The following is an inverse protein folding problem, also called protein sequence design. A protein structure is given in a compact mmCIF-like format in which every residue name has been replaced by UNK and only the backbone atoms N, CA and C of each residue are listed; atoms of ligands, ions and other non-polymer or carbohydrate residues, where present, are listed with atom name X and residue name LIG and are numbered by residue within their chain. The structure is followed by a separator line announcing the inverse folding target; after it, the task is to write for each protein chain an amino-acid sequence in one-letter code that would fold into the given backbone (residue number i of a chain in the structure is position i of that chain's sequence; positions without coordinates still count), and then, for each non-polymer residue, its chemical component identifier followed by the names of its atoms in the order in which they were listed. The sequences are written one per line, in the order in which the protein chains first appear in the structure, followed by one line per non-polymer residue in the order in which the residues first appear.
data_IF_217070840142
#
_entry.id   IF_217070840142
#
_cell.length_a   1.000
_cell.length_b   1.000
_cell.length_c   1.000
_cell.angle_alpha   90.00
_cell.angle_beta   90.00
_cell.angle_gamma   90.00
#
_symmetry.space_group_name_H-M   'P 1'
#
loop_
_entity.id
_entity.type
_entity.pdbx_description
1 polymer ?
#
# COMPACT_ATOMS: atom_id res chain seq x y z
N UNK A 1 -32.25 -11.97 36.78
CA UNK A 1 -32.32 -10.56 37.35
C UNK A 1 -31.08 -11.15 37.43
N UNK A 2 -30.19 -9.96 36.91
CA UNK A 2 -28.63 -9.81 36.69
C UNK A 2 -28.20 -8.78 36.91
N UNK A 3 -27.54 -8.35 38.62
CA UNK A 3 -27.56 -7.54 39.01
C UNK A 3 -26.51 -6.61 38.55
N UNK A 4 -26.39 -4.80 37.99
CA UNK A 4 -25.19 -4.57 37.35
C UNK A 4 -24.75 -3.84 38.73
N UNK A 5 -23.49 -3.58 38.64
CA UNK A 5 -23.01 -2.68 39.52
C UNK A 5 -22.16 -1.59 39.27
N UNK A 6 -22.59 -0.53 39.79
CA UNK A 6 -21.94 0.55 39.49
C UNK A 6 -21.43 0.97 39.63
N UNK A 7 -21.09 2.11 38.73
CA UNK A 7 -19.49 3.07 38.40
C UNK A 7 -18.68 3.36 39.84
N UNK A 8 -19.69 3.92 40.75
CA UNK A 8 -19.71 3.97 42.06
C UNK A 8 -18.66 3.13 43.01
N UNK A 9 -19.39 1.82 43.42
CA UNK A 9 -18.88 0.65 43.88
C UNK A 9 -17.57 0.00 43.40
N UNK A 10 -17.14 0.32 42.29
CA UNK A 10 -15.45 -0.02 42.38
C UNK A 10 -14.74 0.66 42.57
N UNK A 11 -14.83 1.98 42.59
CA UNK A 11 -13.68 3.10 43.38
C UNK A 11 -13.60 2.64 44.95
N UNK A 12 -14.25 2.14 45.88
CA UNK A 12 -14.42 1.69 47.39
C UNK A 12 -13.36 0.80 47.97
N UNK A 13 -12.72 0.17 46.86
CA UNK A 13 -12.25 -1.10 47.22
C UNK A 13 -10.28 -0.97 46.49
N UNK A 14 -10.01 -0.21 47.08
CA UNK A 14 -8.32 0.30 46.65
C UNK A 14 -8.00 0.95 47.83
N UNK A 15 -8.22 1.08 48.43
CA UNK A 15 -7.34 1.64 50.07
C UNK A 15 -6.83 0.99 50.87
N UNK A 16 -6.07 0.14 50.94
CA UNK A 16 -5.40 0.08 52.70
C UNK A 16 -3.98 -0.93 52.30
N UNK A 17 -3.01 0.01 52.59
CA UNK A 17 -1.63 0.01 53.32
C UNK A 17 -0.69 -1.08 52.46
N UNK A 18 0.35 -0.62 52.80
CA UNK A 18 2.05 -1.71 52.40
C UNK A 18 2.93 -0.65 52.34
N UNK A 19 3.59 -0.69 53.78
CA UNK A 19 4.73 0.11 54.48
C UNK A 19 6.21 0.04 53.22
N UNK A 20 6.70 1.10 53.28
CA UNK A 20 7.89 1.52 53.28
C UNK A 20 9.26 0.35 53.62
N UNK A 21 9.97 0.03 52.67
CA UNK A 21 11.08 -0.37 53.36
C UNK A 21 12.07 -0.01 52.17
N UNK A 22 13.05 1.37 52.71
CA UNK A 22 14.71 1.69 52.31
C UNK A 22 15.73 0.58 52.56
N UNK A 23 16.62 0.27 51.96
CA UNK A 23 17.68 -0.03 51.43
C UNK A 23 18.14 1.24 51.10
N UNK A 24 19.36 1.19 51.85
CA UNK A 24 20.57 1.98 51.09
C UNK A 24 22.08 0.93 50.83
N UNK A 25 22.18 1.60 49.41
CA UNK A 25 23.85 1.48 48.98
C UNK A 25 24.38 -0.21 48.26
N UNK A 26 24.56 0.64 47.16
CA UNK A 26 26.17 0.38 46.90
C UNK A 26 26.34 0.44 45.72
N UNK A 27 27.19 2.10 45.55
CA UNK A 27 28.15 2.49 43.81
C UNK A 27 28.86 1.30 44.25
N UNK A 28 28.92 1.02 42.91
CA UNK A 28 30.11 0.19 42.19
C UNK A 28 30.57 0.84 40.75
N UNK A 29 31.42 1.84 40.94
CA UNK A 29 31.39 2.37 39.65
C UNK A 29 32.97 1.68 39.22
N UNK A 30 32.89 1.21 37.69
CA UNK A 30 33.66 1.20 36.82
C UNK A 30 33.22 0.92 35.40
N UNK A 31 33.67 1.50 34.24
CA UNK A 31 34.81 1.59 33.42
C UNK A 31 34.35 1.55 32.37
N UNK A 32 34.40 2.15 31.04
CA UNK A 32 35.01 1.90 29.59
C UNK A 32 33.90 1.88 28.27
N UNK A 33 33.48 2.70 27.86
CA UNK A 33 33.71 2.81 26.73
C UNK A 33 32.73 1.61 25.65
N UNK A 34 31.78 2.79 25.07
CA UNK A 34 31.26 2.19 23.97
C UNK A 34 30.01 3.25 23.75
N UNK A 35 29.53 4.00 23.86
CA UNK A 35 28.10 4.86 23.30
C UNK A 35 27.39 4.12 22.35
N UNK A 36 26.90 2.90 22.42
CA UNK A 36 25.63 2.64 21.46
C UNK A 36 24.66 2.69 22.37
N UNK A 37 23.70 3.73 22.35
CA UNK A 37 22.55 4.13 22.13
C UNK A 37 21.47 2.68 22.35
N UNK A 38 21.14 2.34 23.15
CA UNK A 38 20.47 0.97 22.75
C UNK A 38 19.12 1.38 22.39
N UNK A 39 18.66 1.96 21.29
CA UNK A 39 17.79 2.05 20.82
C UNK A 39 16.79 0.69 21.79
N UNK A 40 15.52 1.45 22.24
CA UNK A 40 14.28 0.53 22.60
C UNK A 40 13.35 -0.13 21.50
N UNK A 41 13.97 -1.35 21.03
CA UNK A 41 12.91 -1.88 20.00
C UNK A 41 11.69 -2.62 20.64
N UNK A 42 10.45 -1.95 20.47
CA UNK A 42 9.58 -2.35 21.17
C UNK A 42 9.14 -4.25 20.71
N UNK A 43 8.14 -4.70 21.76
CA UNK A 43 7.72 -5.96 21.46
C UNK A 43 6.95 -6.12 20.09
N UNK A 44 6.56 -5.53 20.30
CA UNK A 44 5.03 -5.22 19.28
C UNK A 44 5.05 -3.97 18.01
N UNK A 45 5.09 -4.67 17.01
CA UNK A 45 4.90 -3.76 15.80
C UNK A 45 3.36 -3.86 15.36
N UNK A 46 3.29 -2.52 14.76
CA UNK A 46 2.07 -2.34 14.87
C UNK A 46 1.73 -1.61 13.12
N UNK A 47 1.14 -2.63 12.25
CA UNK A 47 1.82 -2.21 11.08
C UNK A 47 0.12 -2.15 10.16
N UNK A 48 -0.12 -0.87 9.13
CA UNK A 48 -1.16 -0.37 8.71
C UNK A 48 -0.67 -0.90 7.10
N UNK A 49 -1.68 -1.69 6.56
CA UNK A 49 -1.57 -1.99 5.07
C UNK A 49 -3.01 -1.99 4.36
N UNK A 50 -2.67 -2.23 3.08
CA UNK A 50 -3.84 -2.91 2.21
C UNK A 50 -4.28 -3.93 2.46
N UNK A 51 -5.52 -4.34 2.01
CA UNK A 51 -5.94 -5.69 1.56
C UNK A 51 -5.10 -6.82 0.95
N UNK A 52 -4.98 -7.90 1.33
CA UNK A 52 -4.22 -8.71 0.18
C UNK A 52 -3.06 -8.48 -0.14
N UNK A 53 -2.00 -7.99 0.63
CA UNK A 53 -0.40 -7.16 0.21
C UNK A 53 0.47 -7.80 1.08
N UNK A 54 0.10 -8.83 1.78
CA UNK A 54 1.02 -9.75 2.67
C UNK A 54 1.08 -10.99 2.25
N UNK A 55 2.17 -11.73 1.79
CA UNK A 55 2.51 -13.16 1.72
C UNK A 55 1.26 -14.37 3.02
N UNK A 56 0.64 -15.07 2.52
CA UNK A 56 0.02 -15.87 3.65
C UNK A 56 0.31 -17.59 3.64
N UNK A 57 -0.30 -17.47 4.15
CA UNK A 57 -0.30 -19.44 4.34
C UNK A 57 -0.99 -20.11 3.22
N UNK A 58 -2.05 -19.71 2.83
CA UNK A 58 -2.69 -20.11 1.42
C UNK A 58 -2.05 -19.32 0.42
N UNK A 59 -1.70 -18.61 -0.26
CA UNK A 59 -1.14 -17.96 -0.77
C UNK A 59 0.27 -18.68 -1.15
N UNK A 60 1.01 -18.88 -0.14
CA UNK A 60 2.31 -19.21 -0.48
C UNK A 60 2.55 -21.48 -0.82
N UNK A 61 1.02 -21.69 -0.51
CA UNK A 61 0.77 -22.98 -0.33
C UNK A 61 0.16 -23.16 -2.06
N UNK A 62 -0.23 -22.41 -2.64
CA UNK A 62 -1.08 -22.13 -3.73
C UNK A 62 0.20 -21.78 -4.83
N UNK A 63 1.44 -21.20 -4.30
CA UNK A 63 2.42 -21.19 -5.19
C UNK A 63 3.39 -22.49 -4.67
N UNK A 64 2.65 -23.21 -4.25
CA UNK A 64 3.67 -24.80 -3.82
C UNK A 64 5.13 -24.36 -2.94
N UNK A 65 4.72 -23.04 -2.77
CA UNK A 65 6.01 -22.69 -1.31
C UNK A 65 5.81 -23.44 0.31
N UNK A 66 5.87 -23.99 0.77
CA UNK A 66 6.12 -24.77 1.88
C UNK A 66 7.27 -23.99 3.02
N UNK A 67 6.16 -22.64 3.44
CA UNK A 67 7.40 -22.03 4.61
C UNK A 67 6.39 -20.75 5.21
N UNK A 68 7.02 -20.88 6.28
CA UNK A 68 6.59 -19.64 6.92
C UNK A 68 6.47 -18.25 6.30
N UNK A 69 5.09 -17.83 6.85
CA UNK A 69 4.80 -16.48 6.04
C UNK A 69 6.08 -15.64 6.43
N UNK A 70 6.24 -14.81 5.79
CA UNK A 70 7.53 -13.61 6.22
C UNK A 70 6.65 -12.98 7.67
N UNK A 71 5.72 -12.54 7.75
CA UNK A 71 5.62 -11.87 9.25
C UNK A 71 6.10 -13.13 10.40
N UNK A 72 5.92 -14.52 10.25
CA UNK A 72 5.83 -15.54 11.26
C UNK A 72 7.33 -15.70 11.18
N UNK A 73 7.99 -15.20 10.06
CA UNK A 73 9.68 -15.27 10.19
C UNK A 73 10.02 -14.26 10.95
N UNK A 74 9.83 -13.06 10.68
CA UNK A 74 9.98 -11.96 11.42
C UNK A 74 9.63 -11.95 12.78
N UNK A 75 8.85 -12.51 12.99
CA UNK A 75 8.29 -12.74 14.56
C UNK A 75 9.47 -14.20 15.22
N UNK A 76 9.70 -15.02 14.82
CA UNK A 76 10.54 -16.28 15.09
C UNK A 76 11.91 -15.67 14.96
N UNK A 77 12.70 -14.57 14.20
CA UNK A 77 13.71 -14.18 14.36
C UNK A 77 14.21 -13.18 14.97
N UNK A 78 13.21 -12.08 15.54
CA UNK A 78 13.62 -11.15 16.49
C UNK A 78 12.54 -11.45 17.30
N UNK A 79 11.41 -12.03 17.69
CA UNK A 79 10.85 -11.61 19.00
C UNK A 79 9.72 -10.59 19.18
N UNK A 80 9.72 -10.08 18.00
CA UNK A 80 8.84 -8.72 17.50
C UNK A 80 7.55 -9.44 17.06
N UNK A 81 6.24 -9.44 17.94
CA UNK A 81 5.10 -9.33 17.33
C UNK A 81 4.61 -8.31 16.28
N UNK A 82 4.22 -9.25 15.12
CA UNK A 82 3.40 -8.44 14.29
C UNK A 82 1.62 -8.27 14.20
N UNK A 83 1.35 -6.70 15.27
CA UNK A 83 -0.30 -6.81 14.68
C UNK A 83 -0.31 -6.37 13.14
N UNK A 84 -0.84 -7.07 12.46
CA UNK A 84 -0.76 -6.51 10.57
C UNK A 84 -2.41 -6.16 10.80
N UNK A 85 -2.75 -4.91 10.06
CA UNK A 85 -4.31 -4.34 10.45
C UNK A 85 -4.19 -4.00 8.55
N UNK A 86 -5.07 -4.63 7.76
CA UNK A 86 -5.64 -4.65 6.74
C UNK A 86 -6.63 -3.33 6.47
N UNK A 87 -6.34 -2.30 6.79
CA UNK A 87 -7.37 -0.80 7.26
C UNK A 87 -6.42 -0.14 5.86
N UNK A 88 -5.97 -0.01 5.39
CA UNK A 88 -6.12 1.08 3.75
C UNK A 88 -7.05 0.66 2.76
N UNK A 89 -8.32 0.90 2.63
CA UNK A 89 -8.90 0.92 1.74
C UNK A 89 -8.56 1.72 0.48
N UNK A 90 -8.35 3.25 0.29
CA UNK A 90 -7.50 3.95 -0.43
C UNK A 90 -6.74 4.67 0.31
N UNK A 91 -6.21 5.62 -0.16
CA UNK A 91 -5.20 6.67 0.28
C UNK A 91 -5.86 7.78 0.48
N UNK A 92 -6.90 8.47 -0.13
CA UNK A 92 -7.77 9.11 0.01
C UNK A 92 -8.52 9.31 1.59
N UNK A 93 -9.24 7.81 1.75
CA UNK A 93 -10.24 7.38 3.00
C UNK A 93 -8.97 7.58 4.12
N UNK A 94 -7.86 6.82 4.18
CA UNK A 94 -6.64 6.75 4.96
C UNK A 94 -6.11 7.46 5.83
N UNK A 95 -5.94 8.64 4.47
CA UNK A 95 -5.29 9.56 4.91
C UNK A 95 -6.55 11.00 5.96
N UNK A 96 -8.00 11.05 5.38
CA UNK A 96 -8.86 11.72 5.97
C UNK A 96 -9.17 11.08 7.69
N UNK A 97 -9.06 9.24 7.98
CA UNK A 97 -9.12 9.11 9.13
C UNK A 97 -8.21 9.39 10.06
N UNK A 98 -6.67 10.04 9.72
CA UNK A 98 -5.72 9.79 10.58
C UNK A 98 -5.26 11.14 10.39
N UNK A 99 -5.47 12.35 9.62
CA UNK A 99 -4.89 13.63 9.18
C UNK A 99 -5.15 14.05 10.90
N UNK A 100 -6.62 13.93 11.44
CA UNK A 100 -6.91 15.27 12.30
C UNK A 100 -5.70 14.85 13.28
N UNK A 101 -5.49 13.94 14.01
CA UNK A 101 -4.77 13.13 14.92
C UNK A 101 -3.38 13.47 14.61
N UNK A 102 -3.04 13.53 13.55
CA UNK A 102 -1.14 13.70 13.15
C UNK A 102 -1.18 15.62 13.32
N UNK A 103 -2.37 16.28 12.13
CA UNK A 103 -2.47 17.83 12.88
C UNK A 103 -2.54 18.23 14.64
N UNK A 104 -2.80 17.63 14.61
CA UNK A 104 -1.89 17.81 16.28
C UNK A 104 -0.88 17.15 17.14
N UNK A 105 -0.33 16.84 16.29
CA UNK A 105 0.77 15.87 16.71
C UNK A 105 1.36 14.76 17.67
N UNK A 106 -0.34 14.13 17.68
CA UNK A 106 -1.48 12.95 18.04
C UNK A 106 -0.48 11.88 17.45
N UNK A 107 0.35 10.49 17.93
CA UNK A 107 0.53 9.51 17.12
C UNK A 107 -0.96 8.77 16.66
N UNK A 108 -1.01 7.73 15.88
CA UNK A 108 -2.12 7.19 15.12
C UNK A 108 -2.22 5.85 15.63
N UNK A 109 -0.91 5.26 16.68
CA UNK A 109 -1.07 3.66 16.98
C UNK A 109 -0.48 2.74 16.08
N UNK A 110 0.49 3.45 15.29
CA UNK A 110 0.73 2.70 14.20
C UNK A 110 2.68 3.16 13.83
N UNK A 111 2.84 1.58 13.97
CA UNK A 111 5.08 2.20 13.66
C UNK A 111 4.60 1.97 11.86
N UNK A 112 4.38 1.18 11.13
CA UNK A 112 4.24 1.35 10.06
C UNK A 112 3.34 1.75 8.89
N UNK A 113 2.83 2.71 8.76
CA UNK A 113 1.76 2.64 7.40
C UNK A 113 2.22 2.33 6.04
N UNK A 114 1.35 2.42 5.11
CA UNK A 114 1.75 1.95 3.40
C UNK A 114 1.22 2.91 2.59
N UNK A 115 1.46 4.12 1.97
CA UNK A 115 1.15 4.92 0.80
C UNK A 115 1.51 5.18 -0.18
N UNK A 116 0.69 5.25 -1.08
CA UNK A 116 0.98 4.99 -2.47
C UNK A 116 1.38 6.34 -3.07
N UNK A 117 2.71 6.18 -4.29
CA UNK A 117 3.48 7.73 -4.54
C UNK A 117 2.45 8.23 -5.60
N UNK A 118 1.29 7.54 -6.13
CA UNK A 118 0.46 7.67 -7.12
C UNK A 118 -0.56 8.77 -6.97
N UNK A 119 -0.31 9.01 -5.63
CA UNK A 119 -1.26 10.04 -4.62
C UNK A 119 -0.39 11.44 -4.24
N UNK A 120 -1.19 12.60 -3.78
CA UNK A 120 -0.84 13.62 -3.18
C UNK A 120 -0.70 13.14 -1.65
N UNK A 121 -0.90 11.95 -1.45
CA UNK A 121 -1.15 11.74 0.00
C UNK A 121 0.31 11.42 1.00
N UNK A 122 1.44 10.64 0.37
CA UNK A 122 2.52 10.33 0.43
C UNK A 122 3.85 11.65 0.58
N UNK A 123 3.06 12.42 -0.37
CA UNK A 123 3.81 13.79 -0.39
C UNK A 123 3.25 14.21 0.88
N UNK A 124 2.03 14.31 1.37
CA UNK A 124 1.83 15.40 2.64
C UNK A 124 2.03 14.82 3.68
N UNK A 125 2.14 13.45 4.18
CA UNK A 125 2.66 12.64 5.29
C UNK A 125 4.58 13.31 5.28
N UNK A 126 5.06 13.21 4.32
CA UNK A 126 6.41 14.05 4.24
C UNK A 126 6.38 15.82 4.37
N UNK A 127 5.82 16.16 4.30
CA UNK A 127 5.68 18.00 3.85
C UNK A 127 5.34 18.51 5.09
N UNK A 128 4.32 18.03 5.83
CA UNK A 128 3.49 17.94 6.69
C UNK A 128 4.33 17.20 8.18
N UNK A 129 4.94 17.19 8.20
CA UNK A 129 6.18 16.32 9.08
C UNK A 129 5.31 15.30 9.55
N UNK A 130 4.58 14.56 9.26
CA UNK A 130 4.03 13.36 9.80
C UNK A 130 4.56 12.37 9.67
N UNK A 131 5.38 12.22 8.86
CA UNK A 131 6.02 10.79 8.70
C UNK A 131 7.76 11.05 9.59
N UNK A 132 8.44 10.29 10.31
CA UNK A 132 9.34 10.41 10.73
C UNK A 132 10.58 9.85 10.13
N UNK A 133 11.83 10.62 10.71
CA UNK A 133 12.79 10.33 9.42
C UNK A 133 13.02 8.86 9.71
N UNK A 134 13.68 8.21 8.85
CA UNK A 134 14.08 6.95 9.18
C UNK A 134 15.27 6.85 9.24
N UNK A 135 16.18 5.98 10.43
CA UNK A 135 17.19 5.49 10.73
C UNK A 135 17.73 4.24 9.97
N UNK A 136 18.47 4.59 8.64
CA UNK A 136 19.38 4.00 7.94
C UNK A 136 20.03 3.40 8.62
N UNK A 137 20.75 3.50 9.62
CA UNK A 137 22.13 3.05 10.37
C UNK A 137 21.11 1.47 10.97
N UNK A 138 19.83 1.63 11.21
CA UNK A 138 19.28 -0.26 11.40
C UNK A 138 18.69 -0.29 9.93
N UNK A 139 19.18 0.24 8.89
CA UNK A 139 18.56 -0.79 7.85
C UNK A 139 19.62 -0.76 6.90
N UNK A 140 20.44 -1.65 6.91
CA UNK A 140 21.82 -1.63 6.21
C UNK A 140 20.96 -2.33 5.02
N UNK A 141 20.15 -3.10 5.18
CA UNK A 141 19.19 -3.81 3.53
C UNK A 141 19.44 -2.96 2.62
N UNK A 142 18.78 -1.52 3.03
CA UNK A 142 18.60 -0.22 2.05
C UNK A 142 19.31 -0.52 0.84
N UNK A 143 19.94 -0.95 0.68
CA UNK A 143 21.43 -0.83 -0.53
C UNK A 143 20.85 -1.76 -1.55
N UNK A 144 19.98 -2.88 -1.08
CA UNK A 144 19.27 -3.89 -2.02
C UNK A 144 18.26 -3.09 -2.78
N UNK A 145 17.75 -1.57 -2.76
CA UNK A 145 16.88 -0.74 -3.24
C UNK A 145 17.26 -0.96 -4.40
N UNK A 146 16.25 -1.12 -5.57
CA UNK A 146 15.97 -0.94 -7.33
C UNK A 146 16.89 0.70 -7.33
N UNK A 147 17.50 0.56 -8.32
CA UNK A 147 17.99 1.83 -9.09
C UNK A 147 17.59 2.93 -9.06
N UNK A 148 16.18 2.11 -10.11
CA UNK A 148 14.87 3.40 -10.38
C UNK A 148 14.21 4.03 -8.93
N UNK A 149 14.26 3.46 -8.40
CA UNK A 149 13.58 4.05 -6.90
C UNK A 149 14.40 4.77 -5.64
N UNK A 150 15.41 4.77 -5.92
CA UNK A 150 16.65 5.40 -5.10
C UNK A 150 16.06 6.57 -4.60
N UNK A 151 15.46 7.91 -5.66
CA UNK A 151 15.66 9.18 -5.51
C UNK A 151 13.74 10.07 -6.05
N UNK A 152 13.21 9.43 -5.71
CA UNK A 152 11.86 10.06 -5.93
C UNK A 152 11.73 11.74 -5.69
N UNK A 153 10.97 12.01 -6.59
CA UNK A 153 10.76 13.63 -6.03
C UNK A 153 10.53 14.32 -5.00
N UNK A 154 9.48 13.14 -4.54
CA UNK A 154 8.88 13.74 -3.24
C UNK A 154 9.75 13.04 -1.85
N UNK A 155 10.72 12.72 -2.18
CA UNK A 155 11.89 12.06 -1.41
C UNK A 155 13.05 11.48 -1.41
N UNK A 156 13.88 12.95 -2.16
CA UNK A 156 15.34 12.11 -2.85
C UNK A 156 16.53 11.56 -2.67
N UNK A 157 16.44 11.64 -1.37
CA UNK A 157 17.31 11.07 -0.62
C UNK A 157 16.47 9.99 0.59
N UNK A 158 15.07 9.34 0.22
CA UNK A 158 15.01 7.96 1.21
C UNK A 158 14.76 8.57 2.42
N UNK A 159 15.01 9.60 2.98
CA UNK A 159 14.82 10.07 4.50
C UNK A 159 13.58 9.76 5.41
N UNK A 160 12.57 9.41 4.91
CA UNK A 160 10.98 9.51 5.36
C UNK A 160 10.32 8.29 4.86
N UNK A 161 10.92 7.91 3.59
CA UNK A 161 10.20 6.64 2.91
C UNK A 161 10.59 5.63 2.41
N UNK A 162 10.32 4.37 2.19
CA UNK A 162 11.37 3.30 1.73
C UNK A 162 9.94 2.41 1.16
N UNK A 163 10.10 2.18 -0.45
CA UNK A 163 9.34 1.47 -1.02
C UNK A 163 8.73 -0.16 -0.56
N UNK A 164 7.59 -0.28 -0.38
CA UNK A 164 7.17 -1.77 -0.35
C UNK A 164 7.28 -2.37 -1.49
N UNK A 165 6.45 -2.64 -2.59
CA UNK A 165 6.02 -2.92 -3.77
C UNK A 165 5.86 -1.78 -4.97
N UNK A 166 5.85 -2.06 -6.30
CA UNK A 166 5.20 -1.83 -7.43
C UNK A 166 4.10 -2.30 -7.83
N UNK A 167 2.86 -2.10 -8.49
CA UNK A 167 2.05 -2.63 -8.97
C UNK A 167 1.77 -1.88 -10.56
N UNK A 168 0.53 -2.68 -10.87
CA UNK A 168 -0.04 -1.87 -12.75
C UNK A 168 -1.01 -1.77 -12.30
N UNK A 169 -1.82 -0.66 -13.16
CA UNK A 169 -2.87 -0.39 -13.36
C UNK A 169 -3.43 -0.76 -14.58
N UNK A 170 -4.60 -1.54 -14.46
CA UNK A 170 -5.54 -2.19 -15.82
C UNK A 170 -6.57 -2.36 -15.84
N UNK A 171 -7.16 -2.98 -16.43
CA UNK A 171 -8.65 -3.40 -16.75
C UNK A 171 -9.13 -5.09 -16.06
N UNK A 172 -9.74 -5.47 -15.34
CA UNK A 172 -10.18 -6.59 -14.86
C UNK A 172 -11.88 -6.58 -15.35
N UNK A 173 -12.11 -7.81 -15.73
CA UNK A 173 -13.59 -8.36 -15.98
C UNK A 173 -13.89 -9.62 -15.35
N UNK A 174 -15.13 -9.93 -14.89
CA UNK A 174 -15.36 -11.30 -14.39
C UNK A 174 -16.37 -12.23 -15.90
N UNK A 175 -15.57 -13.07 -16.36
CA UNK A 175 -16.50 -13.94 -17.37
C UNK A 175 -17.41 -14.68 -17.55
N UNK A 176 -17.63 -15.07 -16.13
CA UNK A 176 -19.51 -14.69 -15.70
C UNK A 176 -19.97 -13.96 -16.01
N UNK A 177 -20.01 -12.70 -16.25
CA UNK A 177 -21.24 -11.66 -16.34
C UNK A 177 -20.77 -10.52 -17.80
N UNK A 178 -20.05 -11.20 -18.23
CA UNK A 178 -19.39 -10.37 -19.47
C UNK A 178 -18.49 -10.84 -20.68
N UNK A 179 -18.54 -10.52 -21.55
CA UNK A 179 -17.26 -10.53 -22.35
C UNK A 179 -16.25 -10.37 -22.70
N UNK A 180 -15.09 -10.64 -22.77
CA UNK A 180 -13.77 -9.66 -22.47
C UNK A 180 -13.50 -8.21 -22.77
N UNK A 181 -13.09 -7.54 -21.72
CA UNK A 181 -13.38 -5.83 -21.54
C UNK A 181 -11.54 -5.65 -21.50
N UNK A 182 -11.50 -4.99 -22.44
CA UNK A 182 -9.36 -5.38 -22.21
C UNK A 182 -8.83 -3.75 -22.24
N UNK A 183 -10.02 -2.83 -22.64
CA UNK A 183 -9.97 -1.44 -22.81
C UNK A 183 -10.69 -0.70 -21.89
N UNK A 184 -10.13 0.87 -21.74
CA UNK A 184 -11.25 1.82 -20.90
C UNK A 184 -11.75 2.40 -21.83
N UNK A 185 -12.00 2.38 -23.37
CA UNK A 185 -13.00 2.60 -24.03
C UNK A 185 -14.37 1.76 -24.22
N UNK A 186 -13.58 0.24 -23.57
CA UNK A 186 -14.92 -0.15 -23.39
C UNK A 186 -15.75 -0.11 -21.99
N UNK A 187 -14.84 -0.21 -21.34
CA UNK A 187 -15.34 -0.19 -19.86
C UNK A 187 -16.60 1.60 -19.78
N UNK A 188 -16.23 2.42 -21.05
CA UNK A 188 -16.69 3.82 -20.65
C UNK A 188 -18.09 3.92 -21.91
N UNK A 189 -18.21 3.27 -22.99
CA UNK A 189 -18.67 2.89 -23.73
C UNK A 189 -19.67 2.17 -24.28
N UNK A 190 -19.21 0.87 -23.99
CA UNK A 190 -19.61 -0.50 -23.80
C UNK A 190 -21.43 -0.54 -23.36
N UNK A 191 -22.67 -0.45 -23.86
CA UNK A 191 -23.82 -0.22 -23.29
C UNK A 191 -23.93 -1.63 -22.79
N UNK A 192 -23.67 -3.10 -22.82
CA UNK A 192 -23.63 -3.90 -21.90
C UNK A 192 -23.19 -4.08 -20.20
N UNK A 193 -22.07 -2.94 -19.91
CA UNK A 193 -21.73 -2.66 -19.10
C UNK A 193 -22.63 -1.66 -18.40
N UNK A 194 -23.46 -0.71 -18.21
CA UNK A 194 -24.04 -0.03 -18.27
C UNK A 194 -24.46 -0.12 -16.38
N UNK A 195 -23.62 0.85 -15.83
CA UNK A 195 -24.34 0.39 -14.09
C UNK A 195 -23.17 -0.81 -13.17
N UNK A 196 -22.45 -1.29 -14.17
CA UNK A 196 -21.76 -2.46 -13.51
C UNK A 196 -20.00 -2.29 -13.90
N UNK A 197 -19.69 -1.04 -13.64
CA UNK A 197 -18.50 -0.38 -14.09
C UNK A 197 -17.60 0.40 -12.97
N UNK A 198 -16.76 -0.40 -12.72
CA UNK A 198 -15.62 0.17 -11.04
C UNK A 198 -15.11 0.94 -11.70
N UNK A 199 -14.55 2.41 -11.09
CA UNK A 199 -13.02 2.85 -11.14
C UNK A 199 -12.96 3.64 -9.63
N UNK A 200 -11.60 3.97 -9.86
CA UNK A 200 -10.79 3.99 -8.21
C UNK A 200 -11.49 5.30 -7.70
N UNK A 201 -11.01 5.89 -6.49
CA UNK A 201 -11.22 7.20 -6.22
C UNK A 201 -9.88 7.55 -5.88
N UNK A 202 -9.21 6.62 -6.40
CA UNK A 202 -7.55 7.76 -6.69
C UNK A 202 -7.55 8.61 -7.99
N UNK A 203 -7.43 9.88 -7.59
CA UNK A 203 -7.01 10.56 -9.17
C UNK A 203 -6.03 10.23 -10.15
N UNK A 204 -5.11 9.55 -9.31
CA UNK A 204 -3.73 9.35 -10.51
C UNK A 204 -3.96 7.99 -11.26
N UNK A 205 -4.43 7.13 -10.19
CA UNK A 205 -4.78 6.05 -11.10
C UNK A 205 -6.05 5.74 -12.54
N UNK A 206 -7.00 6.41 -11.48
CA UNK A 206 -8.11 6.53 -12.48
C UNK A 206 -8.27 7.64 -13.91
N UNK A 207 -7.67 8.84 -13.84
CA UNK A 207 -7.31 9.99 -14.48
C UNK A 207 -6.15 9.36 -15.55
N UNK A 208 -4.99 8.65 -15.25
CA UNK A 208 -3.88 8.05 -16.14
C UNK A 208 -4.15 7.24 -17.03
N UNK A 209 -4.79 6.36 -16.44
CA UNK A 209 -5.20 5.05 -18.08
C UNK A 209 -6.58 6.19 -18.80
N UNK A 210 -7.34 7.14 -18.25
CA UNK A 210 -8.42 7.81 -19.45
C UNK A 210 -6.97 8.63 -19.84
N UNK A 211 -6.44 9.23 -19.60
CA UNK A 211 -5.03 10.42 -20.22
C UNK A 211 -4.71 8.83 -21.31
N UNK A 212 -4.14 8.07 -21.12
CA UNK A 212 -3.75 7.08 -22.08
C UNK A 212 -4.60 6.31 -23.15
N UNK A 213 -5.47 6.60 -22.57
CA UNK A 213 -6.96 6.04 -23.43
C UNK A 213 -7.37 7.44 -24.76
N UNK A 214 -7.11 8.42 -24.06
CA UNK A 214 -6.83 9.82 -24.98
C UNK A 214 -5.98 10.09 -25.91
N UNK A 215 -4.53 9.23 -25.62
CA UNK A 215 -3.54 9.37 -26.24
C UNK A 215 -2.74 10.24 -25.55
N UNK A 216 -2.69 10.59 -24.40
CA UNK A 216 -2.18 11.37 -23.66
C UNK A 216 -1.25 11.35 -22.92
N UNK A 217 0.32 11.62 -22.25
CA UNK A 217 0.91 11.06 -21.30
C UNK A 217 1.18 11.66 -20.21
N UNK A 218 0.18 10.81 -19.48
CA UNK A 218 0.29 11.05 -17.79
C UNK A 218 1.57 11.98 -17.34
N UNK A 219 2.29 11.43 -17.96
CA UNK A 219 3.93 11.85 -17.29
C UNK A 219 3.91 13.15 -17.48
N UNK A 220 3.35 14.01 -18.52
CA UNK A 220 3.62 15.19 -18.80
C UNK A 220 2.12 15.76 -18.84
N UNK A 221 1.64 16.12 -18.05
CA UNK A 221 -0.07 16.58 -17.66
C UNK A 221 -0.11 18.23 -18.00
N UNK A 222 -1.00 18.59 -18.84
CA UNK A 222 -1.28 19.99 -18.97
C UNK A 222 -2.75 20.42 -18.52
N UNK A 223 -3.18 21.62 -18.91
CA UNK A 223 -5.12 21.75 -18.13
C UNK A 223 -5.65 20.84 -19.66
N UNK A 224 -5.22 20.62 -20.62
CA UNK A 224 -5.90 20.33 -21.64
C UNK A 224 -6.23 19.04 -21.61
N UNK A 225 -4.79 18.54 -21.44
CA UNK A 225 -5.28 16.83 -20.95
C UNK A 225 -5.86 16.98 -19.82
N UNK A 226 -5.77 17.50 -18.38
CA UNK A 226 -6.05 17.34 -17.71
C UNK A 226 -7.89 17.01 -17.94
N UNK A 227 -8.42 18.33 -18.55
CA UNK A 227 -9.58 18.84 -18.52
C UNK A 227 -10.68 17.29 -19.47
N UNK A 228 -9.63 16.97 -20.50
CA UNK A 228 -10.11 16.02 -21.40
C UNK A 228 -10.06 14.74 -20.34
N UNK A 229 -9.69 14.39 -19.71
CA UNK A 229 -9.72 13.29 -18.83
C UNK A 229 -10.61 13.15 -18.51
N UNK A 230 -10.88 14.58 -17.14
CA UNK A 230 -12.13 14.62 -16.78
C UNK A 230 -13.36 14.65 -17.27
N UNK A 231 -13.36 15.57 -18.67
CA UNK A 231 -14.85 15.62 -18.95
C UNK A 231 -14.98 13.83 -19.79
N UNK A 232 -14.08 13.12 -20.09
CA UNK A 232 -14.39 11.73 -20.39
C UNK A 232 -15.04 11.31 -19.33
N UNK A 233 -14.62 11.04 -18.15
CA UNK A 233 -15.01 10.15 -16.82
C UNK A 233 -16.47 11.07 -16.22
N UNK A 234 -16.77 12.02 -16.09
CA UNK A 234 -17.40 13.15 -16.14
C UNK A 234 -18.93 12.45 -16.88
N UNK A 235 -18.32 11.91 -17.93
CA UNK A 235 -19.47 12.11 -19.22
C UNK A 235 -20.08 10.26 -19.21
N UNK A 236 -19.09 9.39 -18.70
CA UNK A 236 -18.90 8.57 -18.11
C UNK A 236 -20.24 7.94 -16.80
N UNK A 237 -19.73 8.87 -15.94
CA UNK A 237 -20.47 8.99 -14.50
C UNK A 237 -21.87 9.67 -14.96
N UNK A 238 -21.97 10.53 -15.35
CA UNK A 238 -23.58 11.08 -16.06
C UNK A 238 -24.44 10.40 -17.08
N UNK A 239 -24.09 9.80 -17.45
CA UNK A 239 -24.86 8.39 -18.55
C UNK A 239 -25.06 7.42 -17.69
N UNK A 240 -24.49 7.00 -16.20
CA UNK A 240 -25.01 6.17 -15.50
C UNK A 240 -24.04 4.83 -16.00
N UNK A 241 -22.77 4.88 -16.67
CA UNK A 241 -21.95 3.61 -16.91
C UNK A 241 -20.96 3.35 -15.72
N UNK A 242 -20.56 4.00 -15.58
CA UNK A 242 -19.85 4.00 -13.88
C UNK A 242 -21.23 3.83 -12.69
N UNK A 243 -20.52 2.55 -12.25
CA UNK A 243 -21.33 2.49 -10.64
C UNK A 243 -21.75 2.87 -9.58
N UNK A 244 -19.98 3.03 -8.95
CA UNK A 244 -19.29 3.67 -8.49
C UNK A 244 -17.88 4.26 -7.95
N UNK A 245 -17.38 4.81 -7.27
CA UNK A 245 -15.88 5.07 -7.27
C UNK A 245 -15.61 4.30 -6.26
N UNK A 246 -14.19 3.79 -6.09
CA UNK A 246 -13.94 2.41 -5.33
C UNK A 246 -12.21 2.43 -4.64
N UNK A 247 -12.29 1.92 -3.20
CA UNK A 247 -10.68 1.69 -3.08
C UNK A 247 -10.25 0.02 -3.42
N UNK A 248 -10.14 -0.32 -2.58
CA UNK A 248 -9.43 -2.08 -2.47
C UNK A 248 -10.81 -2.68 -2.64
N UNK A 249 -11.71 -2.43 -1.85
CA UNK A 249 -13.35 -2.79 -2.10
C UNK A 249 -14.04 -3.31 -3.75
N UNK A 250 -13.32 -3.08 -4.50
CA UNK A 250 -14.16 -3.16 -5.72
C UNK A 250 -13.74 -4.63 -6.50
N UNK A 251 -12.36 -5.21 -5.50
CA UNK A 251 -12.46 -6.32 -5.92
C UNK A 251 -13.18 -7.69 -5.59
N UNK A 252 -13.72 -7.87 -4.39
CA UNK A 252 -14.98 -8.58 -3.70
C UNK A 252 -16.03 -8.38 -4.72
N UNK A 253 -16.57 -6.99 -5.14
CA UNK A 253 -17.38 -6.12 -5.74
C UNK A 253 -17.53 -7.19 -7.53
N UNK A 254 -16.49 -7.22 -7.64
CA UNK A 254 -16.26 -7.85 -9.29
C UNK A 254 -16.17 -9.45 -8.74
N UNK A 255 -15.91 -9.68 -7.51
CA UNK A 255 -15.52 -11.56 -7.87
C UNK A 255 -16.85 -11.81 -7.55
N UNK A 256 -17.98 -11.17 -7.09
CA UNK A 256 -19.40 -11.34 -6.91
C UNK A 256 -20.00 -11.07 -7.97
N UNK A 257 -19.82 -10.81 -8.57
CA UNK A 257 -20.59 -10.72 -10.44
C UNK A 257 -21.68 -9.04 -10.10
N UNK A 258 -20.98 -8.33 -8.84
CA UNK A 258 -22.09 -7.25 -9.37
C UNK A 258 -21.23 -5.95 -9.97
N UNK A 259 -20.22 -6.13 -10.12
CA UNK A 259 -19.25 -5.28 -10.87
C UNK A 259 -18.91 -6.07 -12.32
N UNK A 260 -19.03 -6.00 -13.42
CA UNK A 260 -18.72 -6.80 -14.94
C UNK A 260 -17.43 -6.80 -15.01
N UNK A 261 -17.00 -5.30 -15.37
CA UNK A 261 -15.59 -5.34 -15.37
C UNK A 261 -15.24 -3.81 -14.51
N UNK A 262 -13.73 -3.61 -14.20
CA UNK A 262 -13.33 -2.21 -13.42
C UNK A 262 -11.97 -2.25 -13.89
N UNK A 263 -11.57 -0.88 -13.32
CA UNK A 263 -10.33 -0.44 -13.75
C UNK A 263 -9.55 -1.12 -12.38
N UNK A 264 -8.32 -2.03 -12.18
CA UNK A 264 -7.92 -2.62 -11.10
C UNK A 264 -6.23 -2.84 -11.20
N UNK A 265 -5.95 -3.68 -9.82
CA UNK A 265 -4.74 -3.57 -9.55
C UNK A 265 -4.42 -4.61 -9.66
N UNK A 266 -3.38 -4.79 -10.55
CA UNK A 266 -2.69 -6.27 -10.74
C UNK A 266 -2.85 -7.65 -10.52
N UNK A 267 -2.15 -7.22 -8.88
CA UNK A 267 -2.15 -8.06 -7.85
C UNK A 267 -3.23 -8.67 -7.25
N UNK A 268 -3.83 -7.54 -6.99
CA UNK A 268 -5.57 -7.70 -6.37
C UNK A 268 -6.60 -9.18 -6.79
N UNK A 269 -6.38 -8.97 -8.72
CA UNK A 269 -7.12 -9.90 -9.20
C UNK A 269 -6.44 -11.32 -9.01
N UNK A 270 -5.00 -11.20 -8.79
CA UNK A 270 -4.38 -12.44 -9.10
C UNK A 270 -4.46 -13.03 -7.75
N UNK A 271 -4.66 -12.50 -6.72
CA UNK A 271 -4.36 -13.12 -5.20
C UNK A 271 -6.19 -13.57 -4.73
N UNK A 272 -7.20 -13.16 -5.02
CA UNK A 272 -8.35 -13.62 -5.42
C UNK A 272 -8.44 -15.08 -6.08
N UNK A 273 -7.30 -15.29 -6.70
CA UNK A 273 -7.57 -16.74 -7.33
C UNK A 273 -9.00 -17.43 -8.06
N UNK A 274 -9.74 -16.40 -8.04
CA UNK A 274 -10.97 -17.00 -8.83
C UNK A 274 -10.78 -17.02 -10.36
N UNK A 275 -10.79 -18.35 -11.35
CA UNK A 275 -10.38 -18.45 -12.70
C UNK A 275 -11.51 -17.52 -13.22
N UNK A 276 -12.54 -16.83 -12.63
CA UNK A 276 -13.17 -15.99 -13.77
C UNK A 276 -13.10 -15.19 -13.80
N UNK A 277 -11.81 -14.53 -13.09
CA UNK A 277 -11.42 -12.95 -13.04
C UNK A 277 -10.30 -12.75 -14.07
N UNK A 278 -10.03 -12.08 -15.06
CA UNK A 278 -9.23 -11.78 -15.89
C UNK A 278 -8.84 -10.04 -16.02
N UNK A 279 -7.22 -9.99 -15.90
CA UNK A 279 -6.63 -8.82 -15.97
C UNK A 279 -5.93 -8.68 -17.01
N UNK A 280 -6.07 -7.92 -17.46
CA UNK A 280 -4.82 -6.93 -18.45
C UNK A 280 -4.54 -5.73 -18.61
N UNK A 281 -3.33 -5.38 -18.79
CA UNK A 281 -2.84 -4.43 -19.61
C UNK A 281 -3.50 -3.86 -20.51
N UNK A 282 -4.22 -2.29 -20.49
CA UNK A 282 -5.01 -2.14 -22.26
C UNK A 282 -3.94 -1.97 -23.23
N UNK A 283 -4.19 -2.24 -24.28
CA UNK A 283 -3.52 -1.62 -25.65
C UNK A 283 -3.04 0.16 -25.48
N UNK A 284 -3.68 0.54 -25.12
CA UNK A 284 -3.22 2.16 -24.72
C UNK A 284 -1.95 2.26 -23.63
N UNK A 285 -1.51 1.21 -22.88
CA UNK A 285 -1.16 1.25 -22.16
C UNK A 285 -1.63 1.10 -20.49
N UNK A 286 -0.52 1.13 -19.41
CA UNK A 286 -0.95 1.40 -17.99
C UNK A 286 -0.21 2.07 -17.25
N UNK A 287 -0.37 2.49 -15.92
CA UNK A 287 0.35 3.35 -14.94
C UNK A 287 1.12 2.48 -14.01
N UNK A 288 1.98 2.86 -13.98
CA UNK A 288 2.79 1.94 -12.58
C UNK A 288 3.26 2.79 -11.40
N UNK A 289 2.67 2.26 -10.23
CA UNK A 289 2.88 3.09 -9.03
C UNK A 289 3.95 2.43 -7.88
N UNK A 290 4.10 2.80 -7.23
CA UNK A 290 4.97 2.52 -6.29
C UNK A 290 4.61 2.88 -4.81
N UNK A 291 3.88 1.65 -4.49
CA UNK A 291 3.77 1.80 -2.80
C UNK A 291 4.74 2.24 -1.50
N UNK A 292 5.01 2.93 -0.80
CA UNK A 292 5.89 2.98 0.20
C UNK A 292 5.63 3.10 1.60
N UNK A 293 6.41 2.40 2.55
CA UNK A 293 6.34 2.03 4.10
C UNK A 293 6.63 3.59 4.80
N UNK A 294 6.28 4.01 5.68
CA UNK A 294 6.39 4.88 6.29
C UNK A 294 6.14 5.09 7.93
N UNK A 295 6.91 6.02 8.31
CA UNK A 295 6.78 6.00 9.81
C UNK A 295 5.95 6.88 10.76
N UNK A 296 5.12 6.87 10.95
CA UNK A 296 3.98 7.96 11.19
C UNK A 296 4.58 8.30 12.73
N UNK A 297 3.45 9.76 12.93
CA UNK A 297 4.14 10.25 14.05
C UNK A 297 3.85 9.44 15.45
N UNK A 298 4.62 9.27 16.22
CA UNK A 298 4.16 8.60 17.52
C UNK A 298 4.69 6.92 17.23
N UNK A 299 5.37 6.45 15.88
CA UNK A 299 5.79 5.38 15.63
C UNK A 299 6.67 4.71 16.24
N UNK A 300 7.30 3.75 16.34
CA UNK A 300 8.71 3.20 16.85
C UNK A 300 9.46 3.23 15.67
N UNK A 301 10.59 4.15 15.59
CA UNK A 301 11.57 4.28 14.36
C UNK A 301 12.36 2.68 14.72
N UNK A 302 12.79 2.26 15.75
CA UNK A 302 13.57 1.11 16.21
C UNK A 302 13.15 -0.33 15.48
N UNK A 303 11.69 -0.36 15.83
CA UNK A 303 10.88 -0.94 15.58
C UNK A 303 10.16 -1.39 13.99
N UNK A 304 9.94 -0.22 13.78
CA UNK A 304 9.37 -0.42 12.08
C UNK A 304 10.82 -0.64 11.25
N UNK A 305 11.65 0.04 11.54
CA UNK A 305 13.60 0.09 11.08
C UNK A 305 13.63 -1.62 10.63
N UNK A 306 13.72 -2.25 12.05
CA UNK A 306 13.89 -3.65 11.91
C UNK A 306 13.13 -4.26 10.77
N UNK A 307 11.94 -3.75 11.02
CA UNK A 307 11.40 -4.68 10.23
C UNK A 307 11.66 -4.52 8.27
N UNK A 308 11.55 -3.10 8.44
CA UNK A 308 11.80 -2.59 6.68
C UNK A 308 13.40 -3.51 6.48
N UNK A 309 14.13 -3.34 7.36
CA UNK A 309 15.57 -4.11 6.75
C UNK A 309 15.34 -5.50 6.72
N UNK A 310 14.28 -6.02 7.73
CA UNK A 310 14.15 -7.81 7.38
C UNK A 310 13.30 -7.72 5.70
N UNK A 311 12.48 -7.18 5.59
CA UNK A 311 11.66 -7.38 4.54
C UNK A 311 12.87 -6.62 3.19
N UNK A 312 14.07 -5.81 3.40
CA UNK A 312 14.92 -5.59 2.30
C UNK A 312 16.13 -7.30 2.44
N UNK A 313 15.82 -8.11 3.33
CA UNK A 313 16.87 -9.27 2.25
C UNK A 313 16.02 -9.70 1.05
N UNK A 314 16.96 -10.30 -0.17
CA UNK A 314 16.23 -10.56 -1.18
C UNK A 314 15.60 -11.88 -1.15
N UNK A 315 16.17 -12.54 -0.18
CA UNK A 315 15.40 -14.14 -0.11
C UNK A 315 13.47 -13.99 0.59
N UNK A 316 13.80 -12.92 1.53
CA UNK A 316 12.21 -12.60 2.37
C UNK A 316 11.96 -12.24 1.29
N UNK A 317 12.30 -10.81 0.52
CA UNK A 317 11.52 -10.39 -0.53
C UNK A 317 10.98 -11.14 -1.78
N UNK A 318 11.73 -11.99 -2.45
CA UNK A 318 11.52 -13.23 -3.00
C UNK A 318 10.53 -14.17 -3.08
N UNK A 319 10.14 -14.16 -1.51
CA UNK A 319 9.08 -15.18 -0.77
C UNK A 319 7.74 -14.13 -0.60
N UNK A 320 7.98 -12.99 -0.39
CA UNK A 320 6.82 -11.68 -0.14
C UNK A 320 6.12 -11.65 -1.55
N UNK A 321 6.86 -11.35 -2.54
CA UNK A 321 6.83 -11.03 -4.14
C UNK A 321 5.84 -12.22 -4.09
N UNK A 322 6.39 -13.54 -4.88
CA UNK A 322 5.76 -15.01 -5.05
C UNK A 322 4.02 -14.76 -3.97
N UNK A 323 4.24 -14.93 -3.27
CA UNK A 323 2.91 -15.12 -2.01
C UNK A 323 2.08 -13.87 -2.09
N UNK A 324 2.36 -12.94 -2.46
CA UNK A 324 1.75 -11.33 -2.58
C UNK A 324 1.41 -10.95 -4.14
N UNK A 325 2.32 -11.43 -5.30
CA UNK A 325 2.16 -11.48 -6.67
C UNK A 325 2.40 -10.18 -7.11
N UNK A 326 2.99 -9.37 -6.39
CA UNK A 326 3.43 -7.75 -6.36
C UNK A 326 5.09 -7.84 -6.97
N UNK A 327 5.56 -6.47 -7.41
CA UNK A 327 6.80 -6.66 -8.03
C UNK A 327 7.61 -5.46 -6.72
N UNK A 328 8.65 -6.92 -6.22
CA UNK A 328 9.42 -6.31 -5.39
C UNK A 328 10.15 -5.25 -5.76
N UNK A 329 10.63 -3.92 -4.90
CA UNK A 329 11.25 -2.97 -4.51
C UNK A 329 12.88 -3.73 -4.67
N UNK A 330 13.27 -4.53 -4.24
CA UNK A 330 14.54 -5.40 -3.53
C UNK A 330 15.16 -5.77 -5.19
N UNK A 331 16.23 -5.40 -5.33
CA UNK A 331 17.31 -6.15 -6.32
C UNK A 331 17.43 -7.55 -6.41
N UNK A 332 17.70 -8.52 -7.03
CA UNK A 332 18.61 -9.57 -6.83
C UNK A 332 17.39 -11.03 -7.03
N UNK A 333 15.63 -10.28 -6.59
CA UNK A 333 14.99 -11.04 -5.86
C UNK A 333 14.73 -12.22 -7.18
N UNK A 334 15.03 -11.94 -8.89
CA UNK A 334 14.24 -13.03 -9.53
C UNK A 334 15.02 -14.53 -8.94
N UNK A 335 16.21 -14.65 -8.83
CA UNK A 335 16.84 -15.83 -8.54
C UNK A 335 16.17 -16.53 -7.49
N UNK A 336 16.34 -16.10 -5.97
CA UNK A 336 15.25 -16.53 -5.15
C UNK A 336 13.78 -17.11 -5.52
N UNK A 337 12.99 -16.27 -6.03
CA UNK A 337 11.85 -16.34 -6.18
C UNK A 337 11.48 -17.36 -6.99
N UNK A 338 12.49 -17.57 -8.21
CA UNK A 338 12.24 -19.02 -9.32
C UNK A 338 12.14 -19.94 -8.61
N UNK A 339 13.28 -20.55 -7.29
CA UNK A 339 13.74 -21.62 -6.66
C UNK A 339 12.18 -21.35 -5.66
N UNK A 340 12.01 -20.67 -5.28
CA UNK A 340 10.36 -20.57 -4.58
C UNK A 340 9.24 -20.89 -5.93
N UNK A 341 9.09 -20.71 -6.53
CA UNK A 341 7.94 -20.93 -7.73
C UNK A 341 8.41 -20.67 -9.25
N UNK A 342 9.30 -22.16 -9.89
CA UNK A 342 9.30 -22.11 -11.21
C UNK A 342 8.54 -21.36 -12.03
N UNK A 343 7.08 -20.87 -11.56
CA UNK A 343 7.22 -20.16 -12.85
C UNK A 343 6.83 -19.01 -12.64
N UNK A 344 7.02 -18.74 -11.40
CA UNK A 344 7.21 -16.74 -11.34
C UNK A 344 8.46 -16.35 -12.26
N UNK A 345 9.30 -16.76 -12.88
CA UNK A 345 10.07 -16.46 -14.09
C UNK A 345 9.33 -16.11 -15.14
N UNK A 346 8.30 -16.78 -15.70
CA UNK A 346 7.32 -15.97 -16.46
C UNK A 346 5.94 -15.39 -15.84
N UNK A 347 5.83 -14.80 -14.68
CA UNK A 347 5.00 -14.27 -14.00
C UNK A 347 5.39 -12.63 -14.46
N UNK A 348 4.38 -12.07 -15.27
CA UNK A 348 4.87 -10.71 -15.70
C UNK A 348 4.19 -10.00 -14.64
N UNK A 349 3.35 -10.12 -13.36
CA UNK A 349 2.85 -9.59 -12.27
C UNK A 349 3.89 -9.12 -10.97
N UNK A 350 5.00 -10.13 -11.24
CA UNK A 350 6.01 -9.94 -10.35
C UNK A 350 7.28 -10.01 -11.24
N UNK A 351 7.65 -10.00 -12.02
CA UNK A 351 8.63 -9.62 -13.26
C UNK A 351 8.11 -9.51 -14.40
N UNK A 352 7.78 -8.06 -14.72
CA UNK A 352 7.14 -7.53 -15.84
C UNK A 352 8.35 -7.60 -17.26
N UNK A 353 8.22 -8.05 -18.24
CA UNK A 353 8.71 -7.80 -19.64
C UNK A 353 9.35 -6.46 -19.92
N UNK A 354 10.51 -6.22 -20.69
CA UNK A 354 10.82 -5.12 -20.98
C UNK A 354 9.51 -4.83 -21.61
N UNK A 355 8.92 -5.36 -22.56
CA UNK A 355 7.73 -4.98 -23.46
C UNK A 355 6.65 -4.35 -22.29
N UNK A 356 6.08 -5.28 -21.48
CA UNK A 356 5.02 -4.37 -20.57
C UNK A 356 5.55 -3.19 -19.92
N UNK A 357 7.03 -3.01 -19.36
CA UNK A 357 7.46 -2.29 -19.06
C UNK A 357 7.32 -0.80 -19.59
N UNK A 358 7.97 -1.21 -20.96
CA UNK A 358 7.81 0.05 -22.01
C UNK A 358 6.55 0.56 -22.13
N UNK A 359 5.29 -0.21 -21.74
CA UNK A 359 3.46 0.36 -21.74
C UNK A 359 3.58 0.68 -20.50
N UNK A 360 4.51 0.95 -19.31
CA UNK A 360 3.63 1.68 -18.16
C UNK A 360 4.22 3.06 -18.03
N UNK A 361 3.43 4.19 -17.80
CA UNK A 361 3.78 5.27 -17.49
C UNK A 361 3.34 5.54 -15.89
N UNK A 362 4.54 6.60 -15.65
CA UNK A 362 4.37 7.40 -13.94
C UNK A 362 3.36 8.61 -14.18
N UNK A 363 2.35 9.06 -13.57
CA UNK A 363 1.93 10.47 -13.29
C UNK A 363 2.72 11.33 -13.12
N UNK A 364 2.27 12.51 -13.67
CA UNK A 364 3.17 13.93 -13.30
C UNK A 364 2.65 14.16 -11.89
N UNK A 365 3.71 14.30 -10.75
CA UNK A 365 3.57 14.87 -9.40
C UNK A 365 2.94 16.00 -9.28
N UNK A 366 3.35 17.04 -10.64
CA UNK A 366 2.56 18.19 -10.81
C UNK A 366 0.96 18.01 -10.28
N UNK A 367 0.48 17.08 -11.32
CA UNK A 367 -1.17 16.97 -11.53
C UNK A 367 -1.41 16.55 -10.19
N UNK A 368 -0.78 15.45 -9.35
CA UNK A 368 -1.22 15.15 -8.12
C UNK A 368 -1.39 15.57 -7.34
N UNK A 369 -0.06 16.96 -6.61
CA UNK A 369 -0.33 17.99 -5.94
C UNK A 369 -0.76 19.03 -6.04
N UNK A 370 -1.62 19.12 -7.44
CA UNK A 370 -1.85 20.13 -7.95
C UNK A 370 -3.77 21.03 -6.96
N UNK A 371 -4.16 21.89 -6.38
CA UNK A 371 -5.25 21.55 -5.58
C UNK A 371 -6.23 22.38 -6.53
N UNK A 372 -6.38 23.05 -7.46
CA UNK A 372 -7.34 23.17 -8.35
C UNK A 372 -7.84 21.62 -9.28
N UNK A 373 -6.91 21.07 -9.75
CA UNK A 373 -7.29 19.70 -10.12
C UNK A 373 -7.51 18.61 -8.74
N UNK A 374 -7.37 18.73 -8.01
CA UNK A 374 -7.83 17.97 -6.97
C UNK A 374 -9.08 18.30 -6.28
N UNK A 375 -10.13 19.71 -6.47
CA UNK A 375 -10.40 20.29 -6.52
C UNK A 375 -12.02 19.49 -7.26
N UNK A 376 -11.50 19.85 -9.02
CA UNK A 376 -12.14 19.54 -9.79
C UNK A 376 -12.58 17.92 -9.58
N UNK A 377 -11.55 17.34 -9.01
CA UNK A 377 -11.71 15.77 -9.41
C UNK A 377 -12.91 15.30 -7.91
N UNK A 378 -12.59 15.59 -7.20
CA UNK A 378 -14.24 15.42 -6.22
C UNK A 378 -14.78 15.41 -6.51
N UNK A 379 -15.14 17.03 -6.88
CA UNK A 379 -16.36 17.73 -7.85
C UNK A 379 -17.63 16.39 -8.56
N UNK A 380 -16.52 15.73 -9.12
CA UNK A 380 -16.88 14.92 -9.86
C UNK A 380 -17.21 13.36 -9.22
N UNK A 381 -17.25 12.86 -8.33
CA UNK A 381 -17.05 12.15 -7.00
C UNK A 381 -18.50 12.36 -6.29
N UNK A 382 -18.95 13.45 -6.58
CA UNK A 382 -20.12 13.81 -5.90
C UNK A 382 -19.50 14.91 -4.62
N UNK A 383 -18.01 15.02 -4.28
CA UNK A 383 -17.58 15.34 -2.97
C UNK A 383 -17.97 17.12 -2.68
#
# INVERSE_FOLDING_TARGET
MTDRMTRAQLLRRGAVGGTILTVPGLLAACGGGGGGSSQNVNKVLNFANWPLYIDTTKSLKDAGVDKPTTLQQFEAKTGIKVNYYEEVNSNPEYFAKVQGRLARGEGIGRDIIVSTDNDRFLAEYINNKWAQKLDKSLIPNIKNLIPAQQHPPFDPNRDYSLPWASGMDGVAWNEDVTDPVTSVKQLFEDPKLKGKVGVWNSMGDTLGLIMLENGDDPAKVTDASFNRALSRLEKAVKSGQIRAFYGNDYAPVLAKGDLAASMAWSGDIALLGDPKLHWVVPPEGGVIWTDNMIIPLGGSVPTASTYMNFMYDPKISAQWSVGASYISSVKGVKADAVKLDPKAAGDQLIFPSAKTLSQMHQNDPAMLTNPDYNKKWLAVQGQ
#
